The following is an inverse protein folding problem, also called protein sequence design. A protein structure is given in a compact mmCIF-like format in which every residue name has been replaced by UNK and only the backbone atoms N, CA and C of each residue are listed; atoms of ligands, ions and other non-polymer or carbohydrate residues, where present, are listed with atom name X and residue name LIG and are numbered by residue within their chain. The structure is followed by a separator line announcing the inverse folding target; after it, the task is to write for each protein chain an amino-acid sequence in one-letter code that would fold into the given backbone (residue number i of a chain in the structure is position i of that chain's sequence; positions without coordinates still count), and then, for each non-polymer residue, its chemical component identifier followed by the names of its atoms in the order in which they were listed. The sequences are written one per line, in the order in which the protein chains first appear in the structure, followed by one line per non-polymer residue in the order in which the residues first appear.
data_IF_389378448031
#
_entry.id   IF_389378448031
#
_cell.length_a   1.000
_cell.length_b   1.000
_cell.length_c   1.000
_cell.angle_alpha   90.00
_cell.angle_beta   90.00
_cell.angle_gamma   90.00
#
_symmetry.space_group_name_H-M   'P 1'
#
loop_
_entity.id
_entity.type
_entity.pdbx_description
1 polymer ?
#
# COMPACT_ATOMS: atom_id res chain seq x y z
N UNK A 1 9.85 -34.93 -3.71
CA UNK A 1 10.53 -33.66 -3.96
C UNK A 1 11.44 -33.70 -2.67
N UNK A 2 12.43 -33.58 -2.75
CA UNK A 2 13.55 -33.59 -1.46
C UNK A 2 13.60 -32.05 -1.63
N UNK A 3 14.42 -31.37 -0.59
CA UNK A 3 14.52 -30.07 0.09
C UNK A 3 15.84 -30.33 -0.42
N UNK A 4 16.60 -29.29 -1.39
CA UNK A 4 17.91 -29.45 -1.75
C UNK A 4 18.58 -28.11 -0.55
N UNK A 5 17.87 -27.24 -0.04
CA UNK A 5 18.45 -26.38 0.47
C UNK A 5 16.85 -25.97 1.45
N UNK A 6 16.84 -25.84 2.84
CA UNK A 6 16.19 -25.23 3.87
C UNK A 6 15.97 -23.58 4.19
N UNK A 7 17.15 -23.09 3.96
CA UNK A 7 17.59 -21.42 4.15
C UNK A 7 17.93 -21.06 2.89
N UNK A 8 17.39 -20.82 1.85
CA UNK A 8 18.19 -20.10 0.24
C UNK A 8 18.21 -18.77 0.05
N UNK A 9 17.32 -18.24 1.13
CA UNK A 9 17.66 -16.62 1.42
C UNK A 9 16.62 -16.29 2.13
N UNK A 10 16.78 -14.87 2.75
CA UNK A 10 15.75 -14.01 3.49
C UNK A 10 15.38 -13.03 2.21
N UNK A 11 14.07 -12.75 2.23
CA UNK A 11 12.88 -12.23 1.60
C UNK A 11 11.93 -10.87 2.05
N UNK A 12 12.68 -9.74 1.35
CA UNK A 12 12.03 -8.37 2.36
C UNK A 12 10.26 -8.77 1.98
N UNK A 13 9.77 -7.89 3.08
CA UNK A 13 8.14 -7.81 2.95
C UNK A 13 7.31 -7.42 1.65
N UNK A 14 9.07 -6.26 0.99
CA UNK A 14 8.30 -5.59 -0.11
C UNK A 14 8.52 -6.43 -1.75
N UNK A 15 9.48 -7.44 -1.63
CA UNK A 15 10.14 -8.49 -2.55
C UNK A 15 8.46 -9.32 -2.72
N UNK A 16 8.31 -9.87 -1.23
CA UNK A 16 7.09 -10.72 -1.17
C UNK A 16 6.05 -10.03 -1.72
N UNK A 17 5.71 -8.92 -1.30
CA UNK A 17 4.66 -8.26 -1.92
C UNK A 17 4.18 -7.82 -3.19
N UNK A 18 5.56 -7.59 -3.77
CA UNK A 18 5.18 -7.14 -5.42
C UNK A 18 5.50 -8.59 -6.12
N UNK A 19 5.97 -9.78 -5.38
CA UNK A 19 6.04 -10.85 -6.25
C UNK A 19 4.53 -11.59 -6.28
N UNK A 20 3.74 -11.19 -4.93
CA UNK A 20 2.20 -11.42 -5.07
C UNK A 20 0.94 -10.66 -5.65
N UNK A 21 1.83 -9.44 -6.03
CA UNK A 21 0.74 -8.21 -6.34
C UNK A 21 1.28 -8.38 -8.11
N UNK A 22 2.25 -8.90 -8.20
CA UNK A 22 2.64 -9.49 -10.09
C UNK A 22 2.12 -10.62 -10.41
N UNK A 23 1.55 -11.56 -9.63
CA UNK A 23 1.09 -12.77 -10.09
C UNK A 23 -0.56 -13.06 -9.44
N UNK A 24 -0.92 -12.00 -8.96
CA UNK A 24 -2.32 -11.11 -9.36
C UNK A 24 -2.75 -10.42 -10.25
N UNK A 25 -1.60 -9.48 -10.88
CA UNK A 25 -1.66 -8.82 -11.87
C UNK A 25 -1.72 -9.61 -13.28
N UNK A 26 -0.88 -10.73 -13.33
CA UNK A 26 -0.82 -11.89 -14.53
C UNK A 26 -2.02 -12.63 -14.26
N UNK A 27 -2.46 -13.00 -13.72
CA UNK A 27 -3.89 -13.74 -13.91
C UNK A 27 -5.32 -12.85 -14.07
N UNK A 28 -5.29 -11.95 -14.20
CA UNK A 28 -6.32 -10.98 -14.44
C UNK A 28 -5.99 -11.01 -16.07
N UNK A 29 -6.71 -11.90 -17.11
CA UNK A 29 -6.41 -11.30 -18.49
C UNK A 29 -6.97 -10.12 -18.88
N UNK A 30 -5.95 -9.46 -19.72
CA UNK A 30 -6.29 -8.08 -20.23
C UNK A 30 -7.54 -8.01 -21.16
N UNK A 31 -8.39 -7.19 -20.47
CA UNK A 31 -9.97 -6.64 -20.83
C UNK A 31 -10.00 -5.50 -21.57
N UNK A 32 -8.22 -5.18 -21.81
CA UNK A 32 -8.06 -3.80 -22.65
C UNK A 32 -8.32 -4.46 -23.84
N UNK A 33 -9.41 -4.19 -24.76
CA UNK A 33 -9.33 -3.82 -26.04
C UNK A 33 -8.43 -2.80 -26.36
N UNK A 34 -8.10 -2.20 -27.45
CA UNK A 34 -7.62 -0.97 -27.58
C UNK A 34 -8.84 -0.10 -28.23
N UNK A 35 -9.37 1.04 -27.71
CA UNK A 35 -9.86 1.52 -27.83
C UNK A 35 -9.48 3.06 -28.67
N UNK A 36 -9.14 3.20 -29.87
CA UNK A 36 -8.75 4.29 -30.34
C UNK A 36 -9.09 5.65 -30.27
N UNK A 37 -7.96 6.40 -29.97
CA UNK A 37 -8.11 7.80 -29.91
C UNK A 37 -9.07 8.63 -31.37
N UNK A 38 -9.87 9.50 -30.61
CA UNK A 38 -10.17 10.44 -31.59
C UNK A 38 -10.40 11.79 -30.52
N UNK A 39 -9.64 12.47 -30.56
CA UNK A 39 -9.16 14.46 -30.32
C UNK A 39 -10.42 14.99 -30.94
N UNK A 40 -10.90 15.97 -30.16
CA UNK A 40 -10.98 17.62 -30.45
C UNK A 40 -11.73 18.26 -29.71
N UNK A 41 -11.58 19.14 -28.96
CA UNK A 41 -11.46 20.44 -28.85
C UNK A 41 -12.28 21.15 -29.03
N UNK A 42 -13.19 21.91 -28.10
CA UNK A 42 -13.77 23.52 -27.94
C UNK A 42 -14.81 23.73 -28.27
N UNK A 43 -15.98 24.21 -27.84
CA UNK A 43 -16.10 26.00 -27.46
C UNK A 43 -17.31 26.32 -26.39
N UNK A 44 -17.54 26.97 -25.90
CA UNK A 44 -18.68 28.56 -25.73
C UNK A 44 -19.43 28.72 -25.39
N UNK A 45 -20.18 28.58 -24.55
CA UNK A 45 -21.38 30.04 -23.33
C UNK A 45 -22.47 29.93 -24.29
N UNK A 46 -23.73 30.18 -23.45
CA UNK A 46 -24.45 30.81 -23.34
C UNK A 46 -25.90 30.51 -23.07
N UNK A 47 -26.53 30.78 -21.35
CA UNK A 47 -27.85 30.85 -21.30
C UNK A 47 -28.39 32.17 -21.69
N UNK A 48 -29.93 32.74 -21.64
CA UNK A 48 -30.85 32.83 -20.86
C UNK A 48 -32.08 32.30 -21.08
N UNK A 49 -32.56 31.89 -19.57
CA UNK A 49 -34.32 32.21 -19.39
C UNK A 49 -35.21 32.06 -20.19
N UNK A 50 -36.28 31.30 -20.04
CA UNK A 50 -37.60 32.22 -19.68
C UNK A 50 -38.60 31.31 -18.78
N UNK A 51 -39.19 32.05 -17.57
CA UNK A 51 -39.69 31.58 -16.33
C UNK A 51 -41.12 30.89 -16.96
N UNK A 52 -41.65 30.04 -15.52
CA UNK A 52 -42.95 30.05 -15.55
C UNK A 52 -44.75 29.48 -15.79
N UNK A 53 -45.01 28.70 -14.90
CA UNK A 53 -45.85 28.21 -14.77
C UNK A 53 -46.31 26.52 -14.49
N UNK A 54 -46.48 25.90 -13.43
CA UNK A 54 -47.60 26.33 -12.43
C UNK A 54 -47.25 25.05 -11.36
N UNK A 55 -47.19 25.33 -9.94
CA UNK A 55 -48.44 25.97 -9.12
C UNK A 55 -49.41 24.56 -8.71
N UNK A 56 -48.54 23.98 -7.67
CA UNK A 56 -49.46 23.24 -6.92
C UNK A 56 -51.24 22.13 -7.15
N UNK A 57 -51.37 21.10 -7.35
CA UNK A 57 -52.33 20.60 -6.78
C UNK A 57 -51.76 19.46 -6.19
N UNK A 58 -51.53 18.66 -4.85
CA UNK A 58 -52.34 18.50 -3.72
C UNK A 58 -52.82 16.78 -3.70
N UNK A 59 -52.09 15.91 -3.19
CA UNK A 59 -52.85 15.20 -2.42
C UNK A 59 -53.52 14.43 -2.26
N UNK A 60 -53.30 13.17 -2.85
CA UNK A 60 -54.05 12.00 -2.36
C UNK A 60 -53.52 10.45 -2.83
N UNK A 61 -53.19 9.61 -1.92
CA UNK A 61 -52.51 8.31 -2.15
C UNK A 61 -51.20 7.49 -1.94
N UNK A 62 -50.90 7.91 -0.40
CA UNK A 62 -50.43 6.80 0.54
C UNK A 62 -50.95 5.20 0.27
N UNK A 63 -50.45 4.33 0.57
CA UNK A 63 -50.21 2.85 0.23
C UNK A 63 -49.97 1.85 -0.43
N UNK A 64 -48.77 1.09 -0.74
CA UNK A 64 -48.61 0.51 -0.97
C UNK A 64 -46.90 0.48 -1.32
N UNK A 65 -46.12 0.51 -0.35
CA UNK A 65 -44.87 0.01 -0.43
C UNK A 65 -44.31 -0.61 0.90
N UNK A 66 -44.45 -2.13 0.50
CA UNK A 66 -43.76 -2.59 1.53
C UNK A 66 -44.21 -3.89 1.19
N UNK A 67 -43.46 -5.03 -0.12
CA UNK A 67 -43.89 -6.70 0.28
C UNK A 67 -43.01 -6.84 -1.10
N UNK A 68 -41.68 -6.65 -1.62
CA UNK A 68 -41.11 -7.38 -2.71
C UNK A 68 -39.94 -7.27 -3.24
N UNK A 69 -38.95 -6.57 -2.34
CA UNK A 69 -37.34 -6.68 -1.71
C UNK A 69 -36.91 -7.69 -0.90
N UNK A 70 -37.55 -8.70 -1.44
CA UNK A 70 -36.83 -9.89 0.09
C UNK A 70 -36.82 -11.16 -1.13
N UNK A 71 -35.46 -10.98 -2.19
CA UNK A 71 -35.01 -12.21 -2.64
C UNK A 71 -34.10 -11.74 -3.96
N UNK A 72 -32.96 -11.43 -3.83
CA UNK A 72 -31.39 -11.29 -4.66
C UNK A 72 -30.13 -10.87 -4.13
N UNK A 73 -29.54 -11.09 -2.96
CA UNK A 73 -28.77 -11.18 -2.48
C UNK A 73 -27.73 -12.16 -3.14
N UNK A 74 -27.65 -12.51 -4.59
CA UNK A 74 -27.14 -13.32 -5.53
C UNK A 74 -25.67 -12.69 -5.14
N UNK A 75 -25.06 -12.67 -4.38
CA UNK A 75 -23.72 -12.47 -4.31
C UNK A 75 -23.01 -13.08 -5.92
N UNK A 76 -22.72 -11.97 -6.57
CA UNK A 76 -21.86 -12.29 -8.17
C UNK A 76 -20.78 -12.92 -8.07
N UNK A 77 -20.99 -14.43 -7.67
CA UNK A 77 -19.65 -14.59 -7.50
C UNK A 77 -18.72 -15.19 -9.02
N UNK A 78 -17.35 -14.50 -8.82
CA UNK A 78 -16.91 -14.07 -10.45
C UNK A 78 -16.87 -15.61 -10.88
N UNK A 79 -17.66 -15.86 -11.98
CA UNK A 79 -17.21 -17.23 -12.43
C UNK A 79 -15.91 -18.18 -12.87
N UNK A 80 -15.20 -17.30 -12.42
CA UNK A 80 -13.56 -17.90 -12.92
C UNK A 80 -13.17 -18.99 -11.81
N UNK A 81 -13.28 -18.18 -10.63
CA UNK A 81 -12.97 -18.83 -9.50
C UNK A 81 -13.92 -19.90 -9.10
N UNK A 82 -15.33 -20.22 -9.29
CA UNK A 82 -15.72 -20.80 -9.40
C UNK A 82 -14.95 -23.04 -10.05
N UNK A 83 -14.47 -22.50 -11.19
CA UNK A 83 -13.68 -23.15 -12.26
C UNK A 83 -12.48 -24.18 -11.45
N UNK A 84 -11.57 -23.51 -10.96
CA UNK A 84 -10.05 -23.69 -10.44
C UNK A 84 -10.28 -24.90 -9.80
N UNK A 85 -9.45 -25.93 -9.11
CA UNK A 85 -8.62 -27.03 -8.50
C UNK A 85 -8.97 -26.67 -7.39
N UNK A 86 -9.68 -27.47 -6.35
CA UNK A 86 -9.79 -26.84 -4.84
C UNK A 86 -7.97 -26.66 -4.63
N UNK A 87 -7.20 -26.85 -4.67
CA UNK A 87 -5.92 -26.52 -4.16
C UNK A 87 -4.90 -25.18 -4.85
N UNK A 88 -5.73 -24.79 -6.16
CA UNK A 88 -5.42 -23.39 -6.73
C UNK A 88 -6.27 -22.36 -5.87
N UNK A 89 -7.28 -22.33 -5.19
CA UNK A 89 -7.80 -21.86 -4.34
C UNK A 89 -8.16 -21.57 -3.75
N UNK A 90 -7.11 -22.52 -2.58
CA UNK A 90 -6.82 -22.98 -1.47
C UNK A 90 -5.55 -21.69 -1.22
N UNK A 91 -4.56 -21.41 -2.42
CA UNK A 91 -3.52 -21.07 -2.57
C UNK A 91 -3.55 -19.72 -2.85
N UNK A 92 -4.97 -19.01 -3.72
CA UNK A 92 -5.59 -17.77 -4.02
C UNK A 92 -5.88 -17.35 -2.73
N UNK A 93 -6.62 -18.37 -1.64
CA UNK A 93 -7.42 -17.50 -0.63
C UNK A 93 -5.95 -16.73 0.73
N UNK A 94 -4.56 -18.20 0.49
CA UNK A 94 -3.83 -17.93 1.58
C UNK A 94 -3.39 -16.52 0.97
N UNK A 95 -2.40 -16.28 -0.76
CA UNK A 95 -2.42 -15.76 -0.75
C UNK A 95 -2.54 -13.95 -0.61
N UNK A 96 -3.92 -13.42 -0.89
CA UNK A 96 -4.82 -12.87 -0.76
C UNK A 96 -4.35 -11.80 0.87
N UNK A 97 -4.77 -13.17 1.64
CA UNK A 97 -4.10 -13.13 3.32
C UNK A 97 -3.17 -12.65 3.18
N UNK A 98 -2.10 -13.22 2.65
CA UNK A 98 -0.46 -12.68 2.85
C UNK A 98 -0.21 -11.46 2.47
N UNK A 99 -1.06 -10.75 1.28
CA UNK A 99 -0.84 -9.54 0.25
C UNK A 99 -1.89 -8.22 1.62
N UNK A 100 -2.66 -9.12 2.67
CA UNK A 100 -3.64 -8.28 3.47
C UNK A 100 -2.55 -7.53 4.66
N UNK A 101 -2.35 -9.01 5.36
CA UNK A 101 -0.86 -9.35 5.74
C UNK A 101 0.17 -8.13 5.49
N UNK A 102 0.42 -8.14 4.95
CA UNK A 102 1.34 -7.49 4.38
C UNK A 102 1.52 -5.60 4.42
N UNK A 103 0.70 -5.20 4.23
CA UNK A 103 0.11 -3.89 4.33
C UNK A 103 0.08 -3.21 5.36
N UNK A 104 0.22 -4.32 6.43
CA UNK A 104 0.23 -3.39 7.74
C UNK A 104 1.64 -2.81 8.43
N UNK A 105 2.63 -3.32 7.48
CA UNK A 105 4.34 -2.69 7.37
C UNK A 105 4.41 -1.98 6.52
N UNK A 106 4.99 -0.88 7.04
CA UNK A 106 5.21 0.39 6.34
C UNK A 106 6.25 0.07 5.27
N UNK A 107 7.32 -1.03 5.11
CA UNK A 107 8.36 -1.12 4.36
C UNK A 107 7.85 -1.67 2.39
N UNK A 108 6.62 -2.45 2.90
CA UNK A 108 5.93 -3.14 2.10
C UNK A 108 5.36 -1.68 0.94
N UNK A 109 5.09 -0.32 1.45
CA UNK A 109 5.08 0.27 0.61
C UNK A 109 6.18 1.32 0.19
N UNK A 110 7.45 1.02 0.21
CA UNK A 110 8.50 1.69 -0.28
C UNK A 110 8.74 1.45 -1.88
N UNK A 111 8.92 2.45 -2.46
CA UNK A 111 9.38 2.23 -4.04
C UNK A 111 10.62 1.76 -3.87
N UNK A 112 11.33 0.75 -5.04
CA UNK A 112 12.22 0.01 -5.28
C UNK A 112 13.60 0.75 -5.25
N UNK A 113 13.58 2.67 -5.37
CA UNK A 113 14.54 2.76 -5.01
C UNK A 113 14.58 3.17 -3.37
N UNK A 114 13.65 3.59 -3.09
CA UNK A 114 13.80 3.76 -1.06
C UNK A 114 14.24 2.31 -1.10
N UNK A 115 13.79 0.89 -1.21
CA UNK A 115 14.39 -0.07 -0.36
C UNK A 115 16.25 -0.16 -0.87
N UNK A 116 16.62 0.81 -2.16
CA UNK A 116 17.88 0.36 -2.60
C UNK A 116 18.49 1.62 -1.34
N UNK A 117 17.75 2.62 -1.39
CA UNK A 117 18.53 4.17 -0.43
C UNK A 117 18.68 3.29 0.93
N UNK A 118 18.04 2.56 1.12
CA UNK A 118 18.08 1.67 2.61
C UNK A 118 19.22 1.07 2.99
N UNK A 119 19.06 0.02 1.62
CA UNK A 119 20.08 -1.07 1.80
C UNK A 119 21.90 -0.43 1.25
N UNK A 120 21.97 0.78 0.82
CA UNK A 120 23.02 1.67 1.26
C UNK A 120 23.58 2.46 1.81
N UNK A 121 22.65 3.13 2.56
CA UNK A 121 22.68 3.66 3.79
C UNK A 121 23.12 2.64 5.11
N UNK A 122 22.47 1.51 5.07
CA UNK A 122 22.97 0.92 6.43
C UNK A 122 24.32 -0.26 5.87
N UNK A 123 24.75 0.00 4.52
CA UNK A 123 26.36 -0.88 4.37
C UNK A 123 27.66 -0.10 4.94
N UNK A 124 27.20 1.28 5.73
CA UNK A 124 28.68 1.88 6.70
C UNK A 124 28.44 1.10 7.98
N UNK A 125 27.52 0.82 8.55
CA UNK A 125 27.22 0.53 9.81
C UNK A 125 27.49 -1.10 10.12
N UNK A 126 28.09 -1.64 11.08
CA UNK A 126 27.99 -3.10 11.42
C UNK A 126 26.84 -3.78 11.67
N UNK A 127 25.79 -3.81 10.66
CA UNK A 127 24.46 -4.48 10.68
C UNK A 127 24.23 -6.12 10.61
N UNK A 128 23.47 -6.57 11.04
CA UNK A 128 23.24 -8.22 10.71
C UNK A 128 22.74 -8.11 9.92
N UNK A 129 22.64 -9.40 8.71
CA UNK A 129 21.50 -9.32 7.95
C UNK A 129 19.84 -9.06 8.35
N UNK A 130 19.38 -10.09 9.42
CA UNK A 130 18.53 -9.82 9.90
C UNK A 130 18.11 -8.52 10.62
N UNK A 131 19.04 -7.18 11.15
CA UNK A 131 18.53 -6.20 11.37
C UNK A 131 18.09 -5.55 10.42
N UNK A 132 18.94 -5.51 9.26
CA UNK A 132 18.92 -4.86 7.69
C UNK A 132 17.36 -5.37 7.32
N UNK A 133 17.24 -6.99 7.18
CA UNK A 133 15.46 -6.97 7.05
C UNK A 133 14.89 -6.51 7.84
N UNK A 134 15.08 -6.43 8.67
CA UNK A 134 14.14 -5.41 9.52
C UNK A 134 13.93 -4.14 9.55
N UNK A 135 15.12 -3.59 9.31
CA UNK A 135 14.72 -2.09 8.96
C UNK A 135 14.12 -1.83 7.83
N UNK A 136 14.37 -2.92 6.77
CA UNK A 136 13.56 -2.54 5.11
C UNK A 136 12.04 -2.64 5.65
N UNK A 137 11.82 -4.39 6.26
CA UNK A 137 10.39 -4.14 6.44
C UNK A 137 9.45 -3.59 7.59
N UNK A 138 10.39 -2.75 8.53
CA UNK A 138 9.35 -2.28 9.32
C UNK A 138 9.43 -0.35 9.16
N UNK A 139 10.62 0.09 8.25
CA UNK A 139 11.31 1.09 8.10
C UNK A 139 10.60 2.15 9.76
N UNK A 140 11.98 2.58 10.72
CA UNK A 140 12.10 2.66 11.54
C UNK A 140 11.95 4.23 11.29
N UNK A 141 11.15 5.20 11.89
CA UNK A 141 11.51 6.65 11.42
C UNK A 141 11.92 7.26 12.97
N UNK A 142 12.12 6.41 14.07
CA UNK A 142 11.96 7.08 15.65
C UNK A 142 13.52 6.04 15.91
N UNK A 143 14.36 6.81 16.88
CA UNK A 143 15.18 6.35 17.62
C UNK A 143 15.30 5.23 18.09
N UNK A 144 13.60 5.21 19.22
CA UNK A 144 12.96 4.06 19.98
C UNK A 144 12.64 2.79 19.07
N UNK A 145 12.23 3.19 17.98
CA UNK A 145 12.07 1.86 16.82
C UNK A 145 13.60 1.10 16.12
N UNK A 146 14.66 2.20 15.99
CA UNK A 146 15.64 1.38 15.55
C UNK A 146 16.56 0.87 17.21
N UNK A 147 15.77 1.24 18.45
CA UNK A 147 16.91 0.64 19.15
C UNK A 147 16.13 -0.59 19.61
N UNK A 148 14.83 -1.23 19.04
CA UNK A 148 14.03 -2.25 18.88
C UNK A 148 14.19 -3.00 18.12
N UNK A 149 15.19 -2.69 17.14
CA UNK A 149 15.93 -3.75 15.92
C UNK A 149 16.93 -4.22 16.01
N UNK A 150 17.86 -3.01 16.42
CA UNK A 150 19.35 -3.35 16.79
C UNK A 150 19.84 -3.61 18.21
N UNK A 151 20.13 -4.51 18.31
CA UNK A 151 20.95 -4.87 19.48
C UNK A 151 21.97 -3.99 19.89
N UNK A 152 21.74 -3.94 21.16
CA UNK A 152 23.39 -3.06 21.89
C UNK A 152 23.30 -1.77 20.63
N UNK A 153 22.60 -0.88 20.05
CA UNK A 153 22.71 -0.10 19.34
C UNK A 153 23.33 1.22 20.17
N UNK A 154 23.52 1.58 21.10
CA UNK A 154 24.02 2.97 21.60
C UNK A 154 25.77 1.84 21.77
N UNK A 155 26.08 1.05 22.08
CA UNK A 155 27.80 0.76 21.62
C UNK A 155 27.85 0.67 20.28
N UNK A 156 26.96 0.26 19.15
CA UNK A 156 27.78 0.10 17.64
C UNK A 156 27.46 1.27 16.95
N UNK A 157 26.81 2.05 17.26
CA UNK A 157 26.06 3.08 16.40
C UNK A 157 26.41 4.93 17.11
N UNK A 158 27.00 5.22 16.79
CA UNK A 158 27.43 6.64 17.62
C UNK A 158 25.98 7.72 17.50
N UNK A 159 25.45 8.16 18.51
CA UNK A 159 24.73 8.90 18.05
C UNK A 159 23.52 9.76 16.75
N UNK A 160 25.01 10.24 16.27
CA UNK A 160 25.03 10.96 14.83
C UNK A 160 24.63 9.81 13.87
N UNK A 161 25.54 9.12 13.48
CA UNK A 161 24.97 8.05 12.80
C UNK A 161 23.95 7.42 13.07
N UNK A 162 23.36 7.15 14.26
CA UNK A 162 21.82 6.93 14.59
C UNK A 162 20.63 7.80 13.71
N UNK A 163 21.34 9.27 13.90
CA UNK A 163 19.70 10.35 13.67
C UNK A 163 19.98 9.87 12.17
N UNK A 164 21.58 10.02 11.48
CA UNK A 164 22.11 10.23 9.65
C UNK A 164 21.32 8.98 9.51
N UNK A 165 20.83 7.87 9.74
CA UNK A 165 20.57 6.39 9.30
C UNK A 165 18.72 6.48 9.84
N UNK A 166 18.11 7.13 10.80
CA UNK A 166 16.92 6.99 10.85
C UNK A 166 16.68 8.25 9.68
N UNK A 167 17.25 9.68 9.37
CA UNK A 167 17.19 10.69 8.53
C UNK A 167 16.98 9.81 7.13
N UNK A 168 17.72 9.07 6.86
CA UNK A 168 18.26 8.60 5.42
C UNK A 168 16.66 7.70 5.10
N UNK A 169 16.67 6.41 6.40
CA UNK A 169 15.32 6.02 6.19
C UNK A 169 13.99 7.08 5.99
N UNK A 170 13.64 7.79 6.94
CA UNK A 170 12.66 8.73 6.26
C UNK A 170 12.81 9.87 5.21
N UNK A 171 13.54 9.65 4.62
CA UNK A 171 13.90 10.12 3.13
C UNK A 171 13.33 9.02 2.05
N UNK A 172 13.73 8.17 2.75
CA UNK A 172 13.50 6.83 1.84
C UNK A 172 11.82 6.48 2.10
N UNK A 173 11.34 6.21 2.84
CA UNK A 173 9.76 6.20 3.26
C UNK A 173 8.99 7.86 2.81
N UNK A 174 9.56 8.66 2.44
CA UNK A 174 8.74 10.00 1.39
C UNK A 174 8.66 10.61 2.94
N UNK A 175 8.99 10.93 3.75
CA UNK A 175 9.13 11.83 5.01
C UNK A 175 10.18 12.92 5.19
N UNK A 176 9.29 13.78 6.28
CA UNK A 176 10.42 14.76 6.04
C UNK A 176 11.80 14.42 7.35
N UNK A 177 13.03 14.99 7.53
CA UNK A 177 13.36 14.92 8.67
C UNK A 177 12.98 15.36 9.70
N UNK A 178 13.56 14.42 11.13
CA UNK A 178 13.30 15.15 12.22
C UNK A 178 14.12 16.83 12.87
N UNK A 179 12.51 17.89 12.70
CA UNK A 179 13.45 19.05 13.08
C UNK A 179 13.41 19.04 14.97
N UNK A 180 14.99 19.04 14.85
CA UNK A 180 15.48 18.66 16.10
C UNK A 180 15.22 20.24 16.16
N UNK A 181 14.00 20.67 17.23
CA UNK A 181 13.81 21.93 17.66
C UNK A 181 14.99 23.03 18.73
N UNK A 182 16.40 22.52 18.39
CA UNK A 182 16.95 23.33 18.41
C UNK A 182 17.48 25.02 18.17
N UNK A 183 17.37 25.15 17.17
CA UNK A 183 17.26 26.69 16.78
C UNK A 183 15.74 27.74 17.15
N UNK A 184 15.79 27.85 18.45
CA UNK A 184 15.27 28.77 18.72
C UNK A 184 15.01 29.02 20.50
N UNK A 185 16.49 29.24 20.75
CA UNK A 185 16.46 30.27 21.81
C UNK A 185 17.52 31.53 21.41
N UNK A 186 16.27 32.33 20.82
CA UNK A 186 16.49 33.30 20.35
C UNK A 186 17.57 34.06 21.94
N UNK A 187 18.18 34.81 22.30
CA UNK A 187 18.82 35.45 23.42
C UNK A 187 18.12 36.32 23.30
N UNK A 188 16.91 36.90 24.55
CA UNK A 188 16.55 38.22 24.69
C UNK A 188 17.23 38.41 26.49
#
# INVERSE_FOLDING_TARGET
MQVLNRREGLVTNWELHQALTNLHKNEKPSSNKPTESKNTTTNVNRKPNTLMAAVAAEVSKEEQKNEENKKEDKKQDSSEDSRLAPRLKAARAFEGRVLQYLQEYRGTSLSYEGVQNIGRSVQGYDLKQGEILEIINFCPIKEIELVNIVEEMEERLSREASNDLIDNIRAACGREPLDDGSSRMDEE
#
